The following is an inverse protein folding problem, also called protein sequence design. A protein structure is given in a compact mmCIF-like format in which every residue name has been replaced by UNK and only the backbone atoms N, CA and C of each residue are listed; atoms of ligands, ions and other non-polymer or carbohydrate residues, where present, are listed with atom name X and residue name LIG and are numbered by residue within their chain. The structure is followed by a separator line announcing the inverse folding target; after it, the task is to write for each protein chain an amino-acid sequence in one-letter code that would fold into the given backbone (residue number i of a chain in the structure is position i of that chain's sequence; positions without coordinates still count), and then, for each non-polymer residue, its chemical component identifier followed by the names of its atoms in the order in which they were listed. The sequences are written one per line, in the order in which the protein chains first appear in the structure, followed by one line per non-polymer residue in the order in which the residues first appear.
data_IF_732609913679
#
_entry.id   IF_732609913679
#
_cell.length_a   1.000
_cell.length_b   1.000
_cell.length_c   1.000
_cell.angle_alpha   90.00
_cell.angle_beta   90.00
_cell.angle_gamma   90.00
#
_symmetry.space_group_name_H-M   'P 1'
#
loop_
_entity.id
_entity.type
_entity.pdbx_description
1 polymer ?
#
# COMPACT_ATOMS: atom_id res chain seq x y z
N UNK A 1 -49.24 40.14 3.94
CA UNK A 1 -48.17 40.78 3.52
C UNK A 1 -46.66 39.89 3.47
N UNK A 2 -46.74 39.10 3.07
CA UNK A 2 -45.53 37.94 2.78
C UNK A 2 -44.22 38.27 2.25
N UNK A 3 -42.85 38.36 2.37
CA UNK A 3 -42.34 38.22 1.06
C UNK A 3 -41.15 36.98 1.39
N UNK A 4 -41.34 36.27 0.42
CA UNK A 4 -40.49 35.39 0.12
C UNK A 4 -38.94 35.04 0.41
N UNK A 5 -37.71 35.27 0.78
CA UNK A 5 -36.34 35.09 0.30
C UNK A 5 -36.07 33.86 0.78
N UNK A 6 -35.86 33.80 -0.86
CA UNK A 6 -35.43 32.08 -1.48
C UNK A 6 -33.30 32.72 -1.68
N UNK A 7 -32.68 32.22 -1.14
CA UNK A 7 -31.47 32.25 -0.98
C UNK A 7 -31.11 31.43 -1.90
N UNK A 8 -30.57 31.65 -2.70
CA UNK A 8 -29.86 31.14 -3.96
C UNK A 8 -28.33 30.06 -3.72
N UNK A 9 -28.24 29.07 -3.86
CA UNK A 9 -27.06 28.08 -3.19
C UNK A 9 -26.07 28.39 -4.86
N UNK A 10 -25.47 29.37 -5.02
CA UNK A 10 -24.66 29.26 -6.24
C UNK A 10 -23.40 28.01 -6.16
N UNK A 11 -23.61 26.87 -6.86
CA UNK A 11 -23.28 25.84 -7.35
C UNK A 11 -21.68 26.78 -7.73
N UNK A 12 -20.38 26.58 -6.86
CA UNK A 12 -18.85 26.48 -7.16
C UNK A 12 -18.88 25.14 -8.14
N UNK A 13 -18.45 25.90 -9.48
CA UNK A 13 -17.77 24.62 -10.29
C UNK A 13 -16.16 24.81 -10.30
N UNK A 14 -15.78 23.55 -10.26
CA UNK A 14 -14.37 23.05 -10.21
C UNK A 14 -13.75 23.92 -11.05
N UNK A 15 -12.44 24.70 -10.48
CA UNK A 15 -11.42 25.06 -11.01
C UNK A 15 -10.73 24.30 -12.61
N UNK A 16 -10.92 24.75 -13.89
CA UNK A 16 -10.46 23.81 -14.44
C UNK A 16 -9.24 24.45 -14.90
N UNK A 17 -8.33 23.66 -14.90
CA UNK A 17 -7.22 24.04 -15.04
C UNK A 17 -6.25 24.49 -16.84
N UNK A 18 -6.03 25.24 -17.22
CA UNK A 18 -5.90 25.80 -18.22
C UNK A 18 -4.82 24.86 -18.57
N UNK A 19 -5.43 24.00 -19.78
CA UNK A 19 -4.37 23.42 -20.81
C UNK A 19 -3.25 24.02 -21.39
N UNK A 20 -2.30 23.78 -21.61
CA UNK A 20 -1.45 24.58 -21.85
C UNK A 20 -0.85 24.22 -23.05
N UNK A 21 -1.50 25.07 -23.95
CA UNK A 21 -1.25 24.68 -25.49
C UNK A 21 -0.15 24.57 -26.27
N UNK A 22 0.83 24.62 -25.23
CA UNK A 22 2.39 24.35 -25.96
C UNK A 22 2.68 22.58 -25.86
N UNK A 23 1.55 21.78 -25.54
CA UNK A 23 2.05 19.92 -25.95
C UNK A 23 1.68 19.63 -27.36
N UNK A 24 1.50 20.62 -28.20
CA UNK A 24 0.77 19.99 -29.19
C UNK A 24 1.60 20.07 -30.48
N UNK A 25 2.43 20.81 -30.63
CA UNK A 25 3.57 20.61 -31.47
C UNK A 25 4.63 19.56 -31.24
N UNK A 26 4.76 18.80 -30.56
CA UNK A 26 5.82 17.56 -30.35
C UNK A 26 5.63 16.70 -31.71
N UNK A 27 6.97 16.67 -32.96
CA UNK A 27 6.32 16.11 -33.84
C UNK A 27 6.12 14.38 -33.15
N UNK A 28 5.22 13.49 -33.55
CA UNK A 28 5.41 11.95 -32.91
C UNK A 28 6.41 11.28 -33.58
N UNK A 29 7.38 11.43 -32.68
CA UNK A 29 8.96 10.50 -32.89
C UNK A 29 8.13 9.08 -33.10
N UNK A 30 8.52 8.42 -34.13
CA UNK A 30 8.46 7.09 -34.68
C UNK A 30 9.44 6.04 -33.45
N UNK A 31 8.35 5.22 -33.03
CA UNK A 31 9.01 4.08 -31.93
C UNK A 31 10.73 3.16 -32.03
N UNK A 32 11.12 3.36 -33.03
CA UNK A 32 12.36 3.09 -33.46
C UNK A 32 13.55 4.46 -33.20
N UNK A 33 12.82 6.02 -33.66
CA UNK A 33 13.39 6.80 -33.53
C UNK A 33 13.54 7.17 -31.98
N UNK A 34 12.89 6.68 -31.08
CA UNK A 34 12.26 7.33 -29.66
C UNK A 34 13.45 6.39 -28.64
N UNK A 35 13.27 5.12 -29.59
CA UNK A 35 14.52 4.03 -29.04
C UNK A 35 15.70 4.53 -28.94
N UNK A 36 15.91 4.64 -29.95
CA UNK A 36 17.32 4.88 -30.98
C UNK A 36 17.89 6.76 -30.18
N UNK A 37 17.51 7.62 -30.27
CA UNK A 37 17.35 8.55 -28.68
C UNK A 37 17.77 8.30 -27.81
N UNK A 38 16.81 7.04 -27.15
CA UNK A 38 17.00 6.85 -26.21
C UNK A 38 18.33 6.08 -25.50
N UNK A 39 18.76 5.60 -26.57
CA UNK A 39 19.97 4.72 -26.55
C UNK A 39 21.01 5.30 -26.63
N UNK A 40 21.08 6.34 -27.82
CA UNK A 40 22.14 7.70 -27.38
C UNK A 40 22.13 8.32 -26.32
N UNK A 41 21.11 8.74 -25.85
CA UNK A 41 21.39 9.66 -24.69
C UNK A 41 21.57 8.78 -23.81
N UNK A 42 21.67 7.63 -23.49
CA UNK A 42 22.32 6.61 -22.40
C UNK A 42 23.57 6.42 -22.42
N UNK A 43 24.02 6.26 -23.87
CA UNK A 43 25.71 6.20 -23.95
C UNK A 43 26.42 7.38 -22.87
N UNK A 44 25.70 8.48 -23.55
CA UNK A 44 26.29 9.95 -22.75
C UNK A 44 25.90 10.36 -21.52
N UNK A 45 24.78 9.13 -20.54
CA UNK A 45 24.42 9.38 -19.50
C UNK A 45 24.74 8.57 -18.74
N UNK A 46 25.19 7.44 -19.44
CA UNK A 46 26.15 6.01 -18.51
C UNK A 46 26.64 6.55 -17.12
N UNK A 47 27.25 7.69 -16.99
CA UNK A 47 27.65 7.69 -15.84
C UNK A 47 27.08 8.49 -14.94
N UNK A 48 26.19 9.04 -15.47
CA UNK A 48 25.39 10.17 -14.38
C UNK A 48 24.01 9.25 -14.16
N UNK A 49 23.65 7.80 -14.80
CA UNK A 49 22.46 6.66 -14.51
C UNK A 49 23.30 5.88 -13.03
N UNK A 50 24.52 5.82 -13.05
CA UNK A 50 25.07 5.67 -11.86
C UNK A 50 24.74 5.92 -10.65
N UNK A 51 24.27 5.53 -9.49
CA UNK A 51 23.66 6.43 -8.47
C UNK A 51 25.43 6.86 -7.59
N UNK A 52 24.97 8.47 -7.47
CA UNK A 52 26.34 8.69 -7.56
C UNK A 52 26.47 8.17 -5.45
N UNK A 53 27.79 7.51 -5.64
CA UNK A 53 28.37 7.37 -4.36
C UNK A 53 28.33 8.59 -3.59
N UNK A 54 27.31 8.43 -2.80
CA UNK A 54 27.33 9.89 -1.83
C UNK A 54 26.22 10.72 -2.52
N UNK A 55 25.17 10.04 -2.64
CA UNK A 55 23.50 10.75 -2.51
C UNK A 55 23.59 11.75 -1.21
N UNK A 56 23.82 12.83 -0.80
CA UNK A 56 23.84 13.61 0.12
C UNK A 56 22.76 13.34 1.34
N UNK A 57 23.39 13.09 2.52
CA UNK A 57 22.58 13.04 3.35
C UNK A 57 20.89 14.26 3.55
N UNK A 58 19.99 13.22 2.99
CA UNK A 58 18.18 13.50 3.48
C UNK A 58 18.23 14.00 5.16
N UNK A 59 17.79 15.41 5.23
CA UNK A 59 18.24 16.17 7.06
C UNK A 59 16.60 15.57 7.22
N UNK A 60 16.36 13.99 7.01
CA UNK A 60 15.00 13.69 7.93
C UNK A 60 15.60 12.38 8.23
N UNK A 61 15.01 11.30 9.58
CA UNK A 61 15.14 9.98 9.58
C UNK A 61 15.40 9.28 8.88
N UNK A 62 16.01 8.05 8.42
CA UNK A 62 15.50 6.69 7.95
C UNK A 62 14.24 5.98 8.37
N UNK A 63 13.58 5.42 7.65
CA UNK A 63 12.90 4.63 8.30
C UNK A 63 13.80 3.43 9.00
N UNK A 64 13.00 2.95 10.01
CA UNK A 64 13.41 1.60 10.97
C UNK A 64 11.87 1.24 11.19
N UNK A 65 12.33 -0.13 10.94
CA UNK A 65 11.39 -1.52 11.19
C UNK A 65 12.05 -2.35 12.90
N UNK A 66 13.41 -1.41 13.56
CA UNK A 66 13.72 -1.85 15.12
C UNK A 66 13.42 -0.75 15.80
N UNK A 67 12.34 -1.03 17.07
CA UNK A 67 12.11 0.02 17.84
C UNK A 67 13.36 0.44 18.87
N UNK A 68 15.07 -0.58 18.73
CA UNK A 68 16.09 0.00 19.39
C UNK A 68 16.97 0.33 18.71
N UNK A 69 16.83 1.22 17.26
CA UNK A 69 17.70 1.92 16.44
C UNK A 69 16.65 3.12 15.59
N UNK A 70 17.26 4.04 15.63
CA UNK A 70 17.06 5.33 14.98
C UNK A 70 16.02 5.89 15.69
N UNK A 71 15.36 6.80 15.42
CA UNK A 71 14.07 7.27 16.46
C UNK A 71 13.54 7.01 17.16
N UNK A 72 12.64 7.40 18.63
CA UNK A 72 11.82 7.03 19.13
C UNK A 72 9.78 6.84 18.53
N UNK A 73 9.46 5.43 18.56
CA UNK A 73 8.00 5.42 17.86
C UNK A 73 7.50 6.83 18.27
N UNK A 74 6.56 7.48 17.70
CA UNK A 74 5.48 8.46 18.28
C UNK A 74 4.66 8.10 18.91
N UNK A 75 4.83 8.51 20.18
CA UNK A 75 3.63 7.98 21.11
C UNK A 75 1.89 7.99 20.50
N UNK A 76 1.63 8.86 19.47
CA UNK A 76 0.12 8.95 19.03
C UNK A 76 -0.03 7.19 18.00
N UNK A 77 1.19 6.21 18.22
CA UNK A 77 1.50 4.89 17.34
C UNK A 77 1.75 3.99 18.33
N UNK A 78 1.47 4.16 19.53
CA UNK A 78 1.88 3.28 20.48
C UNK A 78 0.69 2.03 20.58
N UNK A 79 -0.42 2.40 20.33
CA UNK A 79 -1.38 1.07 19.94
C UNK A 79 -0.98 -0.14 18.39
N UNK A 80 0.01 0.68 17.97
CA UNK A 80 0.50 -0.15 16.85
C UNK A 80 1.73 -0.54 16.85
N UNK A 81 2.74 -0.41 18.05
CA UNK A 81 3.67 -0.59 18.24
C UNK A 81 4.04 -2.12 17.99
N UNK A 82 3.49 -3.16 18.59
CA UNK A 82 3.81 -4.18 17.82
C UNK A 82 3.84 -4.87 16.74
N UNK A 83 3.05 -4.24 15.60
CA UNK A 83 3.50 -4.66 14.27
C UNK A 83 4.56 -4.22 13.98
N UNK A 84 5.70 -3.10 14.17
CA UNK A 84 6.79 -2.93 13.71
C UNK A 84 7.63 -3.54 13.82
N UNK A 85 8.27 -4.11 12.52
CA UNK A 85 9.19 -5.19 12.34
C UNK A 85 9.33 -5.86 10.69
N UNK A 86 10.01 -6.32 10.76
CA UNK A 86 10.41 -7.37 9.72
C UNK A 86 9.86 -8.68 9.68
N UNK A 87 8.82 -9.37 8.99
CA UNK A 87 7.80 -9.99 8.79
C UNK A 87 7.93 -11.14 8.08
N UNK A 88 8.33 -12.72 7.81
CA UNK A 88 8.39 -13.27 6.60
C UNK A 88 7.47 -14.46 7.14
N UNK A 89 6.61 -15.11 6.01
CA UNK A 89 6.42 -16.15 6.14
C UNK A 89 5.66 -16.84 4.71
N UNK A 90 4.42 -17.66 5.17
CA UNK A 90 3.52 -18.37 3.79
C UNK A 90 2.26 -17.71 4.15
N UNK A 91 1.33 -17.65 3.29
CA UNK A 91 -0.14 -17.66 3.39
C UNK A 91 -0.74 -17.99 2.24
N UNK A 92 -2.33 -18.23 2.11
CA UNK A 92 -2.73 -18.60 0.81
C UNK A 92 -4.09 -17.39 0.61
N UNK A 93 -4.20 -17.61 -0.72
CA UNK A 93 -4.87 -16.35 -1.64
C UNK A 93 -5.89 -17.47 -2.71
N UNK A 94 -6.75 -16.58 -2.61
CA UNK A 94 -7.81 -17.15 -3.97
C UNK A 94 -7.51 -15.71 -5.31
N UNK A 95 -7.14 -16.84 -6.48
CA UNK A 95 -7.60 -15.70 -7.53
C UNK A 95 -8.66 -15.22 -8.35
N UNK A 96 -8.75 -14.78 -9.18
CA UNK A 96 -10.50 -13.84 -9.59
C UNK A 96 -11.03 -14.71 -10.04
N UNK A 97 -10.53 -16.25 -10.55
CA UNK A 97 -11.52 -17.12 -10.46
C UNK A 97 -11.87 -18.38 -9.32
N UNK A 98 -11.73 -17.82 -8.27
CA UNK A 98 -11.71 -18.68 -7.11
C UNK A 98 -10.53 -19.71 -6.58
N UNK A 99 -9.76 -19.39 -7.41
CA UNK A 99 -8.88 -20.90 -7.69
C UNK A 99 -7.86 -20.84 -6.42
N UNK A 100 -7.46 -21.26 -5.47
CA UNK A 100 -6.64 -21.07 -3.92
C UNK A 100 -5.44 -21.72 -4.92
N UNK A 101 -4.24 -20.62 -4.28
CA UNK A 101 -2.72 -20.68 -4.39
C UNK A 101 -2.04 -20.45 -3.26
N UNK A 102 -0.48 -21.03 -3.04
CA UNK A 102 0.38 -20.70 -2.01
C UNK A 102 1.17 -19.63 -2.55
N UNK A 103 1.20 -18.45 -1.92
CA UNK A 103 2.47 -17.37 -1.65
C UNK A 103 3.39 -17.61 -0.27
N UNK A 104 4.86 -16.97 -0.58
CA UNK A 104 5.30 -16.46 0.34
C UNK A 104 5.57 -15.48 0.56
N UNK A 105 5.57 -14.32 1.68
CA UNK A 105 5.73 -12.94 2.06
C UNK A 105 6.49 -12.75 2.80
N UNK A 106 7.04 -11.43 2.38
CA UNK A 106 7.61 -10.76 3.58
C UNK A 106 6.89 -9.34 3.48
N UNK A 107 6.49 -9.12 5.00
CA UNK A 107 6.15 -7.45 5.36
C UNK A 107 7.18 -6.73 6.43
N UNK A 108 7.06 -5.94 5.44
CA UNK A 108 8.16 -4.78 6.79
C UNK A 108 6.97 -3.54 6.80
N UNK A 109 7.06 -3.24 8.57
CA UNK A 109 6.31 -1.80 9.51
C UNK A 109 7.48 -1.35 10.02
N UNK A 110 7.69 0.08 9.62
CA UNK A 110 8.54 1.02 9.84
C UNK A 110 8.29 2.10 9.78
N UNK A 111 8.78 2.77 10.70
CA UNK A 111 8.49 4.49 11.31
C UNK A 111 9.95 5.34 11.16
N UNK A 112 9.86 6.29 10.87
CA UNK A 112 10.95 7.24 11.21
C UNK A 112 10.47 8.35 12.65
N UNK A 113 9.95 7.90 13.19
CA UNK A 113 9.22 8.68 14.59
C UNK A 113 8.62 10.34 13.95
N UNK A 114 7.92 9.95 12.88
CA UNK A 114 6.77 10.86 13.04
C UNK A 114 5.17 10.05 13.13
N UNK A 115 4.25 10.40 12.88
CA UNK A 115 3.18 9.82 13.15
C UNK A 115 1.82 9.13 11.89
N UNK A 116 3.14 8.35 11.90
CA UNK A 116 2.54 7.18 11.21
C UNK A 116 3.90 5.87 11.04
N UNK A 117 2.93 4.64 10.45
CA UNK A 117 3.90 3.60 10.19
C UNK A 117 3.80 3.41 8.26
N UNK A 118 5.45 3.36 8.22
CA UNK A 118 5.04 2.73 6.56
C UNK A 118 5.45 1.42 6.71
N UNK A 119 4.44 1.01 5.48
CA UNK A 119 4.70 -0.87 5.65
C UNK A 119 4.80 -0.95 3.51
N UNK A 120 5.34 -1.97 3.40
CA UNK A 120 5.30 -2.43 2.10
C UNK A 120 5.37 -4.28 2.52
N UNK A 121 4.58 -4.90 1.69
CA UNK A 121 4.40 -6.28 1.53
C UNK A 121 5.15 -6.81 0.04
N UNK A 122 5.48 -7.96 0.19
CA UNK A 122 6.05 -8.34 -1.32
C UNK A 122 5.79 -10.02 -1.19
N UNK A 123 4.83 -10.61 -2.12
CA UNK A 123 4.50 -11.79 -2.32
C UNK A 123 5.11 -12.23 -3.24
N UNK A 124 5.39 -13.43 -3.59
CA UNK A 124 5.34 -14.67 -4.65
C UNK A 124 4.65 -16.32 -4.51
N UNK A 125 4.66 -16.60 -5.69
CA UNK A 125 4.00 -17.97 -5.76
C UNK A 125 4.98 -18.98 -5.20
N UNK A 126 4.27 -19.47 -4.62
CA UNK A 126 5.31 -21.10 -3.92
C UNK A 126 4.65 -22.49 -4.64
N UNK A 127 5.24 -23.20 -5.04
CA UNK A 127 4.80 -24.30 -5.24
C UNK A 127 4.73 -25.65 -4.32
N UNK A 128 4.26 -26.65 -4.15
CA UNK A 128 3.69 -27.64 -3.44
C UNK A 128 5.04 -27.82 -2.13
N UNK A 129 6.13 -28.25 -2.88
CA UNK A 129 7.59 -27.60 -2.11
C UNK A 129 7.93 -26.47 -1.99
N UNK A 130 7.23 -25.57 -1.75
CA UNK A 130 7.46 -24.32 -0.78
C UNK A 130 8.50 -23.47 -1.42
N UNK A 131 9.12 -23.65 -2.98
CA UNK A 131 9.93 -23.11 -3.75
C UNK A 131 9.19 -21.97 -4.37
N UNK A 132 9.72 -20.71 -4.83
CA UNK A 132 9.63 -19.68 -5.32
C UNK A 132 9.36 -19.86 -6.78
N UNK A 133 7.99 -19.70 -7.26
CA UNK A 133 7.94 -20.00 -8.81
C UNK A 133 7.81 -18.79 -9.45
N UNK A 134 7.85 -17.64 -8.50
CA UNK A 134 7.36 -15.87 -9.77
C UNK A 134 7.39 -14.95 -9.04
N UNK A 135 7.15 -13.43 -8.89
CA UNK A 135 6.55 -12.47 -8.18
C UNK A 135 4.97 -12.55 -8.23
N UNK A 136 4.46 -11.81 -6.68
CA UNK A 136 3.30 -11.66 -7.48
C UNK A 136 2.28 -10.64 -7.15
N UNK A 137 2.19 -10.43 -5.71
CA UNK A 137 1.61 -8.51 -5.61
C UNK A 137 2.59 -7.98 -4.56
N UNK A 138 2.98 -6.18 -5.13
CA UNK A 138 3.43 -5.55 -3.94
C UNK A 138 2.33 -4.67 -3.85
N UNK A 139 2.62 -4.22 -2.50
CA UNK A 139 1.49 -3.11 -1.87
C UNK A 139 2.61 -2.22 -1.03
N UNK A 140 2.43 -1.17 -0.70
CA UNK A 140 2.97 -0.09 -0.27
C UNK A 140 2.12 1.03 0.16
N UNK A 141 1.98 1.83 1.67
CA UNK A 141 1.01 2.61 2.21
C UNK A 141 1.90 3.14 3.65
N UNK A 142 0.32 3.56 4.31
CA UNK A 142 0.67 3.94 5.57
C UNK A 142 0.08 3.90 6.76
N UNK A 143 0.02 3.62 7.46
CA UNK A 143 -0.73 3.10 9.25
C UNK A 143 -0.80 4.01 9.61
N UNK A 144 -1.98 4.88 9.99
CA UNK A 144 -2.05 6.06 11.42
C UNK A 144 -2.82 5.63 12.21
N UNK A 145 -3.08 6.88 13.54
CA UNK A 145 -4.05 6.76 14.76
C UNK A 145 -4.60 8.06 14.44
N UNK A 146 -6.13 8.25 13.92
CA UNK A 146 -6.98 9.35 13.60
C UNK A 146 -6.78 10.20 15.60
N UNK A 147 -6.83 11.30 15.61
CA UNK A 147 -7.28 11.92 16.70
C UNK A 147 -8.74 11.29 17.80
N UNK A 148 -9.02 10.60 17.13
CA UNK A 148 -10.35 9.95 17.59
C UNK A 148 -10.07 8.47 18.01
N UNK A 149 -9.01 7.95 18.09
CA UNK A 149 -8.30 6.64 18.00
C UNK A 149 -8.58 5.89 17.24
N UNK A 150 -9.29 6.23 15.84
CA UNK A 150 -8.97 5.24 14.75
C UNK A 150 -8.37 5.01 13.63
N UNK A 151 -8.00 3.56 13.68
CA UNK A 151 -6.37 3.63 12.80
C UNK A 151 -7.08 3.39 11.49
N UNK A 152 -6.13 4.42 10.58
CA UNK A 152 -6.35 4.65 9.50
C UNK A 152 -5.30 4.04 8.85
N UNK A 153 -5.75 2.85 7.26
CA UNK A 153 -4.67 2.34 6.90
C UNK A 153 -4.81 2.70 5.43
N UNK A 154 -3.99 3.42 4.48
CA UNK A 154 -3.86 3.22 3.07
C UNK A 154 -3.00 2.76 2.40
N UNK A 155 -3.38 2.28 1.05
CA UNK A 155 -2.71 1.27 0.62
C UNK A 155 -2.55 1.22 -0.48
N UNK A 156 -1.98 1.38 -1.59
CA UNK A 156 -1.55 0.84 -2.86
C UNK A 156 -1.02 -0.44 -3.56
N UNK A 157 -1.80 -0.92 -4.48
CA UNK A 157 -1.07 -2.43 -4.81
C UNK A 157 -0.64 -2.33 -6.40
N UNK A 158 0.72 -3.00 -6.66
CA UNK A 158 1.24 -3.41 -8.37
C UNK A 158 -0.10 -3.64 -9.12
N UNK A 159 -1.21 -4.42 -8.90
CA UNK A 159 -1.93 -4.88 -9.60
C UNK A 159 -3.30 -4.15 -9.72
N UNK A 160 -2.97 -2.93 -9.16
CA UNK A 160 -4.05 -1.86 -9.37
C UNK A 160 -5.11 -1.30 -8.94
N UNK A 161 -4.92 -1.74 -7.33
CA UNK A 161 -6.01 -1.81 -5.92
C UNK A 161 -5.12 -0.23 -5.99
N UNK A 162 -6.28 0.79 -5.11
CA UNK A 162 -6.19 1.57 -4.14
C UNK A 162 -7.23 1.65 -3.04
N UNK A 163 -6.93 1.47 -1.86
CA UNK A 163 -7.43 1.26 -1.23
C UNK A 163 -7.20 1.72 0.60
N UNK A 164 -8.34 3.02 0.95
CA UNK A 164 -8.08 3.53 2.24
C UNK A 164 -9.37 2.13 3.52
N UNK A 165 -8.67 1.94 4.60
CA UNK A 165 -9.25 1.36 5.63
C UNK A 165 -9.75 2.06 6.78
N UNK A 166 -10.42 2.07 7.66
CA UNK A 166 -10.57 2.37 8.63
C UNK A 166 -11.21 0.86 9.62
N UNK A 167 -10.68 1.56 11.12
CA UNK A 167 -10.62 0.26 11.99
C UNK A 167 -10.09 0.54 13.37
N UNK A 168 -10.08 -0.40 13.84
CA UNK A 168 -10.32 -0.26 15.49
C UNK A 168 -8.86 -1.23 16.55
N UNK A 169 -8.74 -1.59 17.63
CA UNK A 169 -8.15 -2.19 18.10
C UNK A 169 -9.12 -3.33 18.38
N UNK A 170 -8.84 -4.74 18.33
CA UNK A 170 -9.75 -5.75 18.68
C UNK A 170 -9.60 -5.96 20.25
N UNK A 171 -8.48 -6.05 20.04
CA UNK A 171 -7.80 -6.67 21.88
C UNK A 171 -6.22 -5.50 21.51
N UNK A 172 -5.44 -5.94 22.84
CA UNK A 172 -4.12 -5.44 22.72
C UNK A 172 -2.89 -5.73 21.53
N UNK A 173 -3.91 -7.57 20.94
CA UNK A 173 -2.82 -7.73 20.35
C UNK A 173 -3.49 -7.83 18.91
N UNK A 174 -4.42 -7.77 18.35
CA UNK A 174 -5.25 -7.85 17.22
C UNK A 174 -5.69 -6.40 17.21
N UNK A 175 -6.09 -5.93 15.72
CA UNK A 175 -6.67 -5.56 14.58
C UNK A 175 -7.63 -5.55 13.91
N UNK A 176 -8.61 -4.53 13.76
CA UNK A 176 -9.53 -4.94 12.52
C UNK A 176 -9.91 -4.01 12.10
N UNK A 177 -9.96 -3.87 10.98
CA UNK A 177 -10.22 -2.86 9.42
C UNK A 177 -11.21 -2.94 8.74
N UNK A 178 -11.64 -2.33 8.43
CA UNK A 178 -13.39 -2.38 7.41
C UNK A 178 -12.57 -1.46 5.85
N UNK A 179 -12.61 -1.59 4.70
CA UNK A 179 -13.11 -0.84 3.59
C UNK A 179 -13.75 0.55 3.57
N UNK A 180 -13.14 1.42 3.48
CA UNK A 180 -13.67 2.97 3.54
C UNK A 180 -14.11 3.31 1.93
N UNK A 181 -13.37 2.70 0.64
CA UNK A 181 -13.00 2.91 0.06
C UNK A 181 -11.95 1.90 -1.10
N UNK A 182 -12.28 1.40 -2.02
CA UNK A 182 -11.81 0.60 -2.98
C UNK A 182 -12.01 1.23 -4.39
N UNK A 183 -10.92 1.46 -4.78
CA UNK A 183 -10.41 1.95 -6.45
C UNK A 183 -9.96 0.71 -6.92
N UNK A 184 -9.88 0.54 -8.23
CA UNK A 184 -9.54 -0.29 -9.16
C UNK A 184 -9.34 0.17 -10.39
N UNK A 185 -7.99 -0.17 -10.89
CA UNK A 185 -7.52 0.65 -12.16
C UNK A 185 -8.43 -0.45 -13.49
N UNK A 186 -8.91 0.15 -14.47
CA UNK A 186 -8.88 -0.71 -15.84
C UNK A 186 -8.47 -2.08 -15.77
N UNK A 187 -6.95 -2.15 -15.36
CA UNK A 187 -6.30 -3.26 -15.85
C UNK A 187 -6.25 -4.23 -14.46
N UNK A 188 -6.81 -4.06 -13.40
CA UNK A 188 -6.47 -4.29 -12.09
C UNK A 188 -7.62 -5.63 -12.10
N UNK A 189 -7.85 -6.25 -10.42
CA UNK A 189 -8.75 -7.74 -10.65
C UNK A 189 -9.97 -6.53 -10.47
N UNK A 190 -10.83 -7.93 -11.25
CA UNK A 190 -12.20 -7.64 -11.30
C UNK A 190 -13.41 -8.15 -10.33
N UNK A 191 -14.25 -7.81 -10.18
CA UNK A 191 -14.87 -7.55 -8.89
C UNK A 191 -14.43 -7.61 -7.35
N UNK A 192 -13.34 -6.80 -7.19
CA UNK A 192 -12.85 -6.99 -5.76
C UNK A 192 -14.04 -5.75 -5.49
N UNK A 193 -14.66 -6.54 -4.56
CA UNK A 193 -15.52 -5.57 -3.18
C UNK A 193 -14.74 -4.97 -2.05
N UNK A 194 -15.63 -4.64 -1.59
CA UNK A 194 -14.97 -3.81 -0.41
C UNK A 194 -14.24 -4.74 0.64
N UNK A 195 -13.37 -4.77 1.69
CA UNK A 195 -12.92 -5.85 2.19
C UNK A 195 -12.67 -5.40 3.81
N UNK A 196 -12.69 -6.41 4.12
CA UNK A 196 -12.39 -6.99 6.10
C UNK A 196 -10.44 -6.67 5.93
N UNK A 197 -10.23 -6.78 6.84
CA UNK A 197 -8.36 -7.00 7.00
C UNK A 197 -8.27 -6.99 8.82
N UNK A 198 -7.71 -8.27 8.95
CA UNK A 198 -7.36 -8.38 10.43
C UNK A 198 -6.07 -8.59 10.81
N UNK A 199 -5.49 -8.45 11.42
CA UNK A 199 -3.97 -8.54 11.93
C UNK A 199 -4.22 -8.74 13.26
N UNK A 200 -3.60 -9.73 13.56
CA UNK A 200 -3.20 -10.72 14.92
C UNK A 200 -2.13 -11.15 15.28
N UNK A 201 -1.22 -10.69 16.48
CA UNK A 201 -0.23 -11.53 17.37
C UNK A 201 -0.74 -12.60 17.95
N UNK A 202 -0.43 -13.99 17.12
CA UNK A 202 -1.09 -15.42 17.78
C UNK A 202 0.18 -15.49 18.72
N UNK A 203 -0.21 -16.90 19.68
CA UNK A 203 0.41 -17.30 21.08
C UNK A 203 1.59 -17.25 20.86
N UNK A 204 2.67 -17.86 19.31
CA UNK A 204 3.44 -17.89 19.44
C UNK A 204 4.17 -16.66 18.83
N UNK A 205 3.63 -15.62 18.69
CA UNK A 205 4.14 -14.34 18.70
C UNK A 205 4.26 -14.36 16.73
N UNK A 206 3.91 -15.05 16.59
CA UNK A 206 3.86 -14.83 14.78
C UNK A 206 2.33 -13.85 14.50
N UNK A 207 3.29 -12.88 13.36
CA UNK A 207 1.95 -12.12 12.96
C UNK A 207 0.80 -13.13 11.79
N UNK A 208 -0.47 -13.29 12.69
CA UNK A 208 -1.52 -13.53 11.91
C UNK A 208 -1.93 -12.75 10.99
N UNK A 209 -2.20 -12.41 9.45
CA UNK A 209 -3.70 -11.61 9.27
C UNK A 209 -5.01 -12.20 8.11
N UNK A 210 -5.85 -11.86 7.86
CA UNK A 210 -6.83 -12.00 6.89
C UNK A 210 -7.35 -11.09 6.47
N UNK A 211 -7.55 -11.41 4.75
CA UNK A 211 -8.21 -10.29 4.07
C UNK A 211 -9.66 -11.04 3.60
N UNK A 212 -10.54 -10.53 3.77
CA UNK A 212 -11.74 -11.17 3.78
C UNK A 212 -12.32 -9.71 2.20
N UNK A 213 -13.35 -10.53 1.42
CA UNK A 213 -13.95 -9.52 0.62
C UNK A 213 -15.46 -9.82 -0.14
N UNK A 214 -16.07 -8.76 0.23
CA UNK A 214 -17.23 -8.99 -0.11
C UNK A 214 -17.90 -9.43 -1.89
N UNK A 215 -17.84 -10.47 -1.95
CA UNK A 215 -18.56 -11.03 -3.45
C UNK A 215 -19.86 -11.65 -3.12
N UNK A 216 -20.75 -11.46 -4.08
CA UNK A 216 -21.87 -11.73 -3.90
C UNK A 216 -23.13 -11.45 -3.11
N UNK A 217 -22.72 -10.38 -1.94
CA UNK A 217 -23.05 -9.96 -0.39
C UNK A 217 -23.03 -10.85 0.69
N UNK A 218 -21.70 -11.56 0.69
CA UNK A 218 -20.84 -12.55 1.29
C UNK A 218 -19.63 -12.04 1.22
N UNK A 219 -18.95 -11.80 2.89
CA UNK A 219 -17.72 -11.92 2.84
C UNK A 219 -17.40 -13.17 2.54
N UNK A 220 -16.33 -13.08 1.68
CA UNK A 220 -15.39 -14.46 1.60
C UNK A 220 -13.95 -14.19 1.57
N UNK A 221 -13.38 -15.70 2.31
CA UNK A 221 -11.76 -15.28 2.39
C UNK A 221 -11.06 -14.74 1.03
N UNK A 222 -10.09 -13.91 1.01
CA UNK A 222 -9.06 -13.57 0.08
C UNK A 222 -7.90 -14.07 -0.01
N UNK A 223 -7.39 -13.20 1.13
CA UNK A 223 -5.94 -13.80 1.15
C UNK A 223 -5.86 -13.91 3.08
N UNK A 224 -4.84 -14.65 3.30
CA UNK A 224 -4.34 -15.02 4.61
C UNK A 224 -2.70 -15.28 4.74
N UNK A 225 -2.26 -15.10 5.93
CA UNK A 225 -1.08 -15.34 6.04
C UNK A 225 -0.31 -15.69 7.38
N UNK A 226 0.88 -16.37 7.63
CA UNK A 226 1.16 -16.31 9.11
C UNK A 226 2.32 -15.84 8.83
N UNK A 227 3.35 -15.31 9.61
CA UNK A 227 4.32 -14.50 9.32
C UNK A 227 5.45 -14.46 11.28
N UNK A 228 6.71 -14.90 10.45
CA UNK A 228 7.15 -14.80 12.06
C UNK A 228 7.86 -13.83 11.71
N UNK A 229 8.53 -13.03 12.50
CA UNK A 229 9.40 -11.73 13.06
C UNK A 229 10.60 -12.07 12.75
N UNK A 230 11.32 -11.97 11.51
CA UNK A 230 12.87 -11.80 11.51
C UNK A 230 13.79 -10.78 11.24
N UNK A 231 13.08 -9.84 11.81
CA UNK A 231 13.89 -8.28 12.90
C UNK A 231 12.79 -7.17 13.28
N UNK A 232 13.02 -6.67 14.39
CA UNK A 232 12.14 -5.55 14.77
C UNK A 232 12.52 -5.79 16.31
#
# INVERSE_FOLDING_TARGET
MSENNSENASAQTPASFPATQQAQNEAKIDGNEAVNRAAEAWKDAASRNLPPLGLGEVPVPDDTANLRQGPSLHDGLLGLLPLVGVWQGEGQAHNSDGEQYAFGQQLVIAHDGENYLTFSSRTWRIDAEGKATGPDVRETGFWRISPKDEIEMTYNSSNGVVEIFYGEPFNERAWQLESASTMVTETGPKNLGPGKRMYGLMPNNNLGWVDERLVEGEMRPYMSAELSRVAG
#
